data_IF_372019428551
#
_entry.id   IF_372019428551
#
_cell.length_a   1.000
_cell.length_b   1.000
_cell.length_c   1.000
_cell.angle_alpha   90.00
_cell.angle_beta   90.00
_cell.angle_gamma   90.00
#
_symmetry.space_group_name_H-M   'P 1'
#
loop_
_entity.id
_entity.type
_entity.pdbx_description
1 polymer ?
#
# COMPACT_ATOMS: atom_id res chain seq x y z
N UNK A 1 -0.23 -5.33 3.00
CA UNK A 1 0.37 -4.20 2.60
C UNK A 1 -0.79 -2.86 3.00
N UNK A 2 -2.27 -3.47 2.66
CA UNK A 2 -2.94 -2.28 3.21
C UNK A 2 -3.20 -2.12 4.17
N UNK A 3 -3.19 -2.78 5.69
CA UNK A 3 -2.93 -2.36 6.85
C UNK A 3 -1.99 -1.06 7.23
N UNK A 4 -0.55 -1.23 6.48
CA UNK A 4 0.39 -0.28 6.54
C UNK A 4 -0.12 0.98 6.24
N UNK A 5 -0.54 1.02 4.62
CA UNK A 5 -1.03 1.99 4.00
C UNK A 5 -1.60 2.72 5.13
N UNK A 6 -2.69 2.02 5.70
CA UNK A 6 -3.59 2.72 6.30
C UNK A 6 -3.10 3.43 7.78
N UNK A 7 -2.22 2.65 8.21
CA UNK A 7 -1.47 2.70 9.27
C UNK A 7 -0.63 4.43 9.08
N UNK A 8 0.08 3.75 7.83
CA UNK A 8 0.76 5.51 7.30
C UNK A 8 0.19 7.11 7.18
N UNK A 9 -1.17 6.24 6.83
CA UNK A 9 -1.72 7.25 6.44
C UNK A 9 -2.53 7.87 7.80
N UNK A 10 -2.84 7.11 8.59
CA UNK A 10 -3.36 8.08 9.96
C UNK A 10 -2.18 8.72 10.65
N UNK A 11 -1.18 7.67 10.74
CA UNK A 11 0.05 8.86 11.25
C UNK A 11 0.39 10.18 10.50
N UNK A 12 0.02 10.20 9.32
CA UNK A 12 0.86 11.59 9.17
C UNK A 12 -0.49 12.92 8.88
N UNK A 13 -1.89 12.27 9.58
CA UNK A 13 -2.89 12.88 9.22
C UNK A 13 -2.90 13.36 10.41
N UNK A 14 -2.56 12.64 11.57
CA UNK A 14 -3.03 13.48 12.99
C UNK A 14 -1.27 13.37 13.52
N UNK A 15 -0.43 13.62 12.75
CA UNK A 15 1.26 14.51 12.87
C UNK A 15 0.82 15.61 12.29
N UNK A 16 -0.68 16.31 11.63
CA UNK A 16 -0.76 17.62 11.54
C UNK A 16 -1.70 18.02 12.51
N UNK A 17 -2.92 16.94 13.39
CA UNK A 17 -3.05 17.30 14.74
C UNK A 17 -2.35 17.90 15.82
N UNK A 18 -1.31 16.90 16.04
CA UNK A 18 -0.09 17.17 17.01
C UNK A 18 0.74 18.23 16.95
N UNK A 19 0.67 18.83 15.33
CA UNK A 19 1.39 20.11 15.23
C UNK A 19 0.62 20.86 15.68
N UNK A 20 -0.63 21.13 15.29
CA UNK A 20 -1.62 22.08 15.50
C UNK A 20 -1.81 22.24 17.12
N UNK A 21 -2.09 21.23 17.65
CA UNK A 21 -1.90 20.90 19.30
C UNK A 21 -0.80 21.87 20.33
N UNK A 22 0.29 21.17 19.79
CA UNK A 22 1.73 22.09 20.13
C UNK A 22 1.78 22.71 20.09
N UNK A 23 1.71 24.01 19.01
CA UNK A 23 1.60 25.15 18.58
C UNK A 23 0.35 25.53 19.72
N UNK A 24 -0.79 25.36 19.86
CA UNK A 24 -2.40 26.09 20.83
C UNK A 24 -1.62 26.41 22.32
N UNK A 25 -0.85 24.52 22.50
CA UNK A 25 0.22 24.41 24.27
C UNK A 25 1.66 25.22 24.22
N UNK A 26 1.50 25.86 23.61
CA UNK A 26 3.18 26.40 23.46
C UNK A 26 4.09 25.28 23.88
N UNK A 27 4.18 24.21 22.85
CA UNK A 27 5.23 23.34 23.31
C UNK A 27 6.32 23.25 22.21
N UNK A 28 6.88 23.78 23.14
CA UNK A 28 8.52 23.40 21.86
C UNK A 28 9.09 21.86 21.85
N UNK A 29 9.34 21.01 20.66
CA UNK A 29 9.85 19.84 20.64
C UNK A 29 11.56 20.25 20.71
N UNK A 30 11.76 21.24 20.43
CA UNK A 30 13.32 21.51 20.09
C UNK A 30 14.47 21.17 21.76
N UNK A 31 13.27 21.40 22.45
CA UNK A 31 13.94 21.25 24.17
C UNK A 31 13.30 20.06 24.98
N UNK A 32 12.37 19.21 24.30
CA UNK A 32 12.07 18.17 24.81
C UNK A 32 13.31 16.92 24.61
N UNK A 33 13.33 15.69 25.04
CA UNK A 33 14.11 14.42 24.76
C UNK A 33 13.09 13.97 23.81
N UNK A 34 13.82 13.33 22.99
CA UNK A 34 13.10 12.09 21.81
C UNK A 34 12.03 11.51 22.73
N UNK A 35 12.10 11.02 23.75
CA UNK A 35 11.06 10.18 24.36
C UNK A 35 9.68 10.99 24.75
N UNK A 36 10.40 12.13 25.24
CA UNK A 36 9.09 13.16 25.91
C UNK A 36 8.21 13.31 24.52
N UNK A 37 8.50 13.52 23.74
CA UNK A 37 8.25 13.61 22.38
C UNK A 37 7.65 12.39 22.27
N UNK A 38 7.87 11.50 21.58
CA UNK A 38 6.94 10.51 21.36
C UNK A 38 6.05 10.31 22.29
N UNK A 39 6.03 10.99 23.61
CA UNK A 39 4.95 10.11 24.82
C UNK A 39 3.73 11.01 23.85
N UNK A 40 4.38 12.73 24.28
CA UNK A 40 3.70 13.47 23.50
C UNK A 40 2.55 13.46 22.24
N UNK A 41 3.07 12.79 21.61
CA UNK A 41 2.54 12.48 20.57
C UNK A 41 1.84 11.07 19.93
N UNK A 42 2.14 10.42 20.96
CA UNK A 42 0.74 9.02 21.22
C UNK A 42 -0.24 9.57 21.85
N UNK A 43 0.09 10.48 22.97
CA UNK A 43 -1.08 11.00 24.09
C UNK A 43 -2.30 11.26 23.08
N UNK A 44 -1.60 12.71 21.86
CA UNK A 44 -2.68 13.29 20.78
C UNK A 44 -3.03 12.29 20.18
N UNK A 45 -2.33 11.47 19.79
CA UNK A 45 -2.92 10.72 18.95
C UNK A 45 -4.23 9.52 19.44
N UNK A 46 -4.45 9.30 20.87
CA UNK A 46 -5.25 8.84 22.05
C UNK A 46 -6.41 10.09 21.45
N UNK A 47 -6.28 11.22 21.96
CA UNK A 47 -7.18 12.05 22.13
C UNK A 47 -7.85 12.40 20.36
N UNK A 48 -6.69 12.63 19.51
CA UNK A 48 -7.74 12.07 18.45
C UNK A 48 -8.64 11.34 18.66
N UNK A 49 -8.30 10.30 18.68
CA UNK A 49 -8.63 8.68 18.47
C UNK A 49 -10.39 8.80 19.16
N UNK A 50 -10.67 9.42 20.30
CA UNK A 50 -11.56 9.38 21.06
C UNK A 50 -12.19 10.49 20.79
N UNK A 51 -11.57 11.85 20.35
CA UNK A 51 -12.78 12.88 19.87
C UNK A 51 -13.71 12.62 18.42
N UNK A 52 -13.28 11.78 17.60
CA UNK A 52 -13.30 11.12 16.55
C UNK A 52 -14.10 10.07 16.64
N UNK A 53 -14.36 9.15 17.41
CA UNK A 53 -14.45 7.78 17.93
C UNK A 53 -13.91 6.93 17.12
N UNK A 54 -12.67 6.91 17.03
CA UNK A 54 -11.97 5.94 15.93
C UNK A 54 -11.39 4.75 16.61
N UNK A 55 -12.02 3.53 16.43
CA UNK A 55 -11.57 2.83 16.68
C UNK A 55 -10.38 1.76 15.88
N UNK A 56 -9.77 0.47 16.57
CA UNK A 56 -9.17 -0.51 15.16
C UNK A 56 -10.15 -1.53 15.66
N UNK A 57 -9.84 -1.77 14.04
CA UNK A 57 -10.76 -3.10 13.14
C UNK A 57 -9.96 -3.92 13.30
N UNK A 58 -9.89 -5.26 12.97
CA UNK A 58 -9.64 -6.59 12.83
C UNK A 58 -9.35 -7.02 11.40
N UNK A 59 -8.12 -6.38 10.40
CA UNK A 59 -8.09 -7.14 8.94
C UNK A 59 -7.58 -8.24 9.02
N UNK A 60 -8.26 -9.04 8.24
CA UNK A 60 -8.07 -10.51 8.01
C UNK A 60 -7.72 -10.99 6.95
N UNK A 61 -6.52 -11.23 6.15
CA UNK A 61 -6.33 -11.68 5.25
C UNK A 61 -5.70 -13.50 4.89
N UNK A 62 -6.42 -14.18 4.48
CA UNK A 62 -6.46 -15.84 5.11
C UNK A 62 -6.39 -16.27 6.30
N UNK A 63 -5.35 -16.71 6.80
CA UNK A 63 -4.80 -16.73 8.29
C UNK A 63 -3.99 -15.80 9.22
N UNK A 64 -3.70 -14.54 8.41
CA UNK A 64 -3.28 -13.64 8.71
C UNK A 64 -4.53 -12.59 8.89
N UNK A 65 -4.28 -12.30 10.30
CA UNK A 65 -5.07 -11.18 10.90
C UNK A 65 -4.26 -10.24 12.14
N UNK A 66 -4.90 -8.84 11.82
CA UNK A 66 -3.34 -7.67 12.15
C UNK A 66 -4.70 -6.57 12.75
N UNK A 67 -4.66 -5.99 13.83
CA UNK A 67 -5.44 -5.34 14.57
C UNK A 67 -4.68 -3.50 13.54
N UNK A 68 -5.83 -2.87 13.41
CA UNK A 68 -5.61 -2.04 12.46
C UNK A 68 -6.76 -0.50 12.28
N UNK A 69 -5.88 0.33 12.47
CA UNK A 69 -7.01 1.54 13.11
C UNK A 69 -7.61 1.92 11.62
N UNK A 70 -9.38 1.96 11.94
CA UNK A 70 -10.54 1.82 11.05
C UNK A 70 -10.23 3.74 11.12
N UNK A 71 -9.40 3.81 9.92
CA UNK A 71 -9.11 5.13 8.98
C UNK A 71 -9.36 5.08 7.74
N UNK A 72 -9.77 4.84 6.92
CA UNK A 72 -9.75 4.80 5.28
C UNK A 72 -9.97 6.08 4.80
N UNK A 73 -8.78 5.92 3.36
CA UNK A 73 -8.73 6.86 3.08
C UNK A 73 -9.77 7.43 1.98
N UNK A 74 -10.52 6.68 1.67
CA UNK A 74 -11.71 6.88 0.81
C UNK A 74 -13.04 7.78 1.78
N UNK A 75 -13.11 7.64 2.89
CA UNK A 75 -13.92 7.95 4.02
C UNK A 75 -14.22 9.38 3.76
N UNK A 76 -15.29 10.05 3.58
CA UNK A 76 -15.46 11.05 3.46
C UNK A 76 -15.72 11.78 4.96
N UNK A 77 -16.21 10.89 5.53
CA UNK A 77 -15.89 11.55 7.38
C UNK A 77 -14.58 12.36 7.73
N UNK A 78 -13.62 11.22 7.43
CA UNK A 78 -12.27 11.68 7.30
C UNK A 78 -12.00 12.71 6.59
N UNK A 79 -12.23 13.03 5.24
CA UNK A 79 -11.87 13.71 4.38
C UNK A 79 -12.63 15.17 5.11
N UNK A 80 -14.16 15.27 5.83
CA UNK A 80 -14.36 16.67 6.09
C UNK A 80 -13.96 17.07 7.43
N UNK A 81 -13.15 15.98 8.34
CA UNK A 81 -12.65 16.82 9.68
C UNK A 81 -11.42 17.80 9.52
N UNK A 82 -10.38 17.84 8.08
CA UNK A 82 -9.52 18.74 8.10
C UNK A 82 -9.11 18.31 6.27
N UNK A 83 -9.38 19.25 5.49
CA UNK A 83 -9.46 18.85 4.30
C UNK A 83 -7.68 19.21 4.22
N UNK A 84 -7.20 20.03 4.61
CA UNK A 84 -5.49 20.19 4.12
C UNK A 84 -4.43 19.19 4.82
N UNK A 85 -5.14 18.54 6.26
CA UNK A 85 -4.66 17.43 6.69
C UNK A 85 -4.50 16.36 5.97
N UNK A 86 -5.59 16.22 4.95
CA UNK A 86 -5.89 14.96 4.12
C UNK A 86 -5.22 14.86 3.25
N UNK A 87 -5.11 15.84 2.87
CA UNK A 87 -4.41 16.52 1.18
C UNK A 87 -3.11 15.72 1.74
N UNK A 88 -2.51 16.55 2.71
CA UNK A 88 -1.66 16.41 3.17
C UNK A 88 -0.94 15.11 3.31
N UNK A 89 -1.83 14.29 4.21
CA UNK A 89 -1.65 12.97 5.23
C UNK A 89 -1.38 12.06 3.82
N UNK A 90 -2.29 12.37 2.51
CA UNK A 90 -2.62 11.32 1.45
C UNK A 90 -1.22 11.55 0.60
N UNK A 91 -0.60 12.36 0.27
CA UNK A 91 0.90 13.00 -0.42
C UNK A 91 1.94 12.66 0.10
N UNK A 92 1.91 12.29 1.66
CA UNK A 92 2.91 12.16 1.95
C UNK A 92 3.09 10.62 2.68
N UNK A 93 1.69 9.76 2.40
CA UNK A 93 1.67 8.61 2.49
C UNK A 93 1.81 8.00 0.98
N UNK A 94 1.76 8.98 -0.23
CA UNK A 94 2.10 8.35 -1.26
C UNK A 94 3.29 8.14 -1.64
N UNK A 95 4.35 8.83 -0.87
CA UNK A 95 5.47 9.44 -1.63
C UNK A 95 6.13 8.22 -0.48
N UNK A 96 5.80 7.63 0.70
CA UNK A 96 6.31 6.53 1.74
C UNK A 96 6.08 5.56 0.63
N UNK A 97 4.84 5.27 0.14
CA UNK A 97 4.79 4.50 -0.55
C UNK A 97 5.38 3.38 -1.75
N UNK A 98 5.78 5.21 -2.54
CA UNK A 98 6.64 5.22 -3.74
C UNK A 98 8.11 4.79 -3.60
N UNK A 99 8.81 5.26 -2.23
CA UNK A 99 10.25 4.75 -1.72
C UNK A 99 10.36 3.59 -1.30
N UNK A 100 8.88 3.31 -1.02
CA UNK A 100 9.09 1.64 -0.30
C UNK A 100 9.06 0.75 -1.36
N UNK A 101 8.63 0.82 -2.25
CA UNK A 101 8.56 -0.08 -3.12
C UNK A 101 9.92 0.49 -4.24
N UNK A 102 10.09 1.50 -4.67
CA UNK A 102 11.50 1.76 -5.48
C UNK A 102 12.79 1.01 -4.53
N UNK A 103 12.66 0.93 -3.19
CA UNK A 103 13.81 0.12 -1.97
C UNK A 103 13.76 -1.64 -2.57
N UNK A 104 12.23 -1.77 -2.53
CA UNK A 104 11.75 -2.79 -2.58
C UNK A 104 12.39 -3.62 -4.29
N UNK A 105 12.60 -2.54 -5.27
CA UNK A 105 12.82 -3.03 -6.73
C UNK A 105 14.39 -3.04 -6.67
N UNK A 106 15.26 -2.25 -5.73
CA UNK A 106 16.53 -1.98 -5.72
C UNK A 106 16.90 -3.08 -4.96
N UNK A 107 16.61 -3.63 -3.56
CA UNK A 107 16.93 -4.59 -3.07
C UNK A 107 16.84 -5.49 -3.81
N UNK A 108 15.89 -6.52 -3.91
CA UNK A 108 15.52 -7.66 -4.77
C UNK A 108 16.39 -7.67 -6.09
N UNK A 109 17.00 -6.93 -6.55
CA UNK A 109 17.91 -6.71 -7.44
C UNK A 109 18.94 -6.66 -7.44
N UNK A 110 19.54 -6.06 -6.12
CA UNK A 110 21.21 -5.96 -5.94
C UNK A 110 21.69 -6.20 -4.79
N UNK A 111 20.55 -6.91 -3.34
CA UNK A 111 20.66 -7.77 -2.56
C UNK A 111 21.11 -9.63 -2.54
N UNK A 112 22.61 -9.52 -2.78
CA UNK A 112 22.56 -10.69 -2.54
C UNK A 112 22.52 -12.00 -1.12
N UNK A 113 21.37 -12.86 -1.36
CA UNK A 113 21.05 -13.47 -0.31
C UNK A 113 22.15 -14.56 0.36
N UNK A 114 22.88 -15.06 -0.67
CA UNK A 114 23.57 -16.03 -0.34
C UNK A 114 25.29 -15.89 -0.73
N UNK A 115 26.25 -16.42 -0.46
CA UNK A 115 27.52 -16.75 -0.88
C UNK A 115 27.64 -17.61 -1.95
N UNK A 116 27.41 -16.89 -3.11
CA UNK A 116 27.53 -17.19 -4.43
C UNK A 116 26.72 -16.86 -5.37
N UNK A 117 26.53 -15.25 -5.25
CA UNK A 117 25.89 -13.91 -5.49
C UNK A 117 24.65 -14.64 -6.11
N UNK A 118 23.56 -15.33 -5.64
CA UNK A 118 22.41 -15.98 -5.83
C UNK A 118 21.70 -14.46 -5.48
N UNK A 119 20.86 -13.84 -6.48
CA UNK A 119 19.73 -13.02 -5.97
C UNK A 119 18.22 -13.86 -6.02
N UNK A 120 17.34 -13.14 -4.43
CA UNK A 120 16.28 -14.03 -4.22
C UNK A 120 15.20 -13.76 -5.17
N UNK A 121 15.10 -15.34 -5.56
CA UNK A 121 14.26 -15.13 -6.88
C UNK A 121 12.56 -14.63 -5.70
N UNK A 122 11.46 -14.31 -6.46
CA UNK A 122 10.51 -13.91 -5.77
C UNK A 122 9.66 -13.13 -6.53
N UNK A 123 8.37 -13.35 -5.99
CA UNK A 123 7.14 -13.11 -6.72
C UNK A 123 6.14 -12.47 -6.48
N UNK A 124 5.37 -11.48 -6.75
CA UNK A 124 4.24 -10.97 -6.17
C UNK A 124 2.98 -10.88 -6.81
N UNK A 125 1.78 -11.39 -6.52
CA UNK A 125 0.08 -11.46 -7.07
C UNK A 125 -0.46 -10.61 -6.49
N UNK A 126 -0.53 -9.34 -7.58
CA UNK A 126 -1.33 -8.22 -7.28
C UNK A 126 -2.33 -8.01 -8.16
N UNK A 127 -3.57 -7.03 -8.04
CA UNK A 127 -4.22 -6.29 -9.11
C UNK A 127 -5.58 -6.63 -8.84
N UNK A 128 -6.31 -7.75 -7.96
CA UNK A 128 -7.66 -7.52 -7.30
C UNK A 128 -8.26 -7.29 -6.01
N UNK A 129 -7.10 -6.52 -5.52
CA UNK A 129 -7.53 -5.72 -4.52
C UNK A 129 -8.29 -3.99 -4.58
N UNK A 130 -9.62 -4.06 -4.27
CA UNK A 130 -10.17 -3.10 -4.82
C UNK A 130 -10.54 -1.78 -3.80
N UNK A 131 -9.92 -2.00 -2.13
CA UNK A 131 -9.84 -1.00 -1.19
C UNK A 131 -8.38 -0.03 -1.73
N UNK A 132 -9.32 1.35 -1.79
CA UNK A 132 -8.56 2.42 -1.82
C UNK A 132 -6.58 2.37 -1.62
N UNK A 133 -6.52 2.15 -0.97
CA UNK A 133 -4.94 1.57 0.44
C UNK A 133 -4.89 0.51 -1.04
N UNK A 134 -5.66 -0.32 -1.11
CA UNK A 134 -4.80 -1.71 -2.13
C UNK A 134 -4.53 -0.84 -3.25
N UNK A 135 -5.60 0.16 -4.59
CA UNK A 135 -5.23 0.55 -5.27
C UNK A 135 -3.92 1.48 -5.41
N UNK A 136 -3.75 2.22 -4.11
CA UNK A 136 -2.34 2.58 -4.16
C UNK A 136 -1.09 1.60 -4.26
N UNK A 137 -1.41 0.85 -3.59
CA UNK A 137 -0.36 -0.06 -3.99
C UNK A 137 0.01 -1.13 -5.02
N UNK A 138 -0.86 -1.40 -5.56
CA UNK A 138 -0.84 -1.72 -6.95
C UNK A 138 -0.46 -0.49 -7.68
N UNK A 139 -0.81 0.40 -7.83
CA UNK A 139 -0.30 1.65 -8.27
C UNK A 139 0.65 2.02 -7.97
N UNK A 140 1.83 2.11 -7.27
CA UNK A 140 2.57 2.24 -6.69
C UNK A 140 4.13 0.67 -7.48
N UNK A 141 3.25 -0.10 -7.41
CA UNK A 141 4.06 -1.33 -8.05
C UNK A 141 4.12 -1.39 -9.94
N UNK A 142 3.16 -1.27 -10.04
CA UNK A 142 3.47 -0.48 -11.39
C UNK A 142 4.21 0.58 -11.47
N UNK A 143 4.07 1.62 -11.14
CA UNK A 143 4.98 2.83 -11.15
C UNK A 143 6.54 2.75 -11.07
N UNK A 144 6.69 1.72 -10.29
CA UNK A 144 8.27 1.24 -9.85
C UNK A 144 8.51 0.38 -11.01
N UNK A 145 7.87 -0.45 -11.61
CA UNK A 145 7.73 -1.43 -12.54
C UNK A 145 8.41 0.11 -13.55
N UNK A 146 7.63 0.84 -14.08
CA UNK A 146 7.64 1.67 -15.31
C UNK A 146 8.83 2.20 -14.90
N UNK A 147 9.32 2.60 -13.96
CA UNK A 147 10.42 3.71 -13.84
C UNK A 147 11.64 2.80 -13.75
N UNK A 148 11.63 1.55 -13.29
CA UNK A 148 13.28 0.81 -13.71
C UNK A 148 13.83 1.05 -12.45
N UNK A 149 15.29 0.64 -12.29
CA UNK A 149 15.94 0.38 -11.38
C UNK A 149 17.20 1.09 -11.59
N UNK A 150 17.93 1.87 -10.59
CA UNK A 150 19.21 2.46 -10.72
C UNK A 150 19.47 3.83 -11.72
N UNK A 151 20.44 4.28 -11.93
CA UNK A 151 20.32 5.36 -13.05
C UNK A 151 19.95 5.07 -14.39
N UNK A 152 20.16 4.14 -15.01
CA UNK A 152 19.90 3.77 -16.51
C UNK A 152 18.30 3.15 -16.61
N UNK A 153 17.35 3.20 -15.60
CA UNK A 153 16.19 2.62 -15.35
C UNK A 153 15.66 1.66 -15.99
N UNK A 154 17.14 0.29 -15.89
CA UNK A 154 16.55 -0.86 -16.41
C UNK A 154 15.31 -1.44 -15.66
N UNK A 155 14.87 -2.70 -16.30
CA UNK A 155 13.98 -3.35 -16.45
C UNK A 155 14.31 -4.11 -14.98
N UNK A 156 13.55 -3.97 -13.87
CA UNK A 156 14.08 -5.07 -12.86
C UNK A 156 13.27 -6.43 -13.05
N UNK A 157 14.27 -7.45 -12.63
CA UNK A 157 13.92 -8.75 -12.85
C UNK A 157 12.88 -9.27 -11.92
N UNK A 158 12.91 -8.72 -10.61
CA UNK A 158 12.32 -9.39 -8.96
C UNK A 158 11.77 -7.83 -8.49
N UNK A 159 10.30 -8.44 -7.91
CA UNK A 159 9.66 -9.45 -7.76
C UNK A 159 9.35 -9.53 -9.12
N UNK A 160 8.88 -10.55 -9.73
CA UNK A 160 8.11 -10.99 -10.76
C UNK A 160 7.04 -10.82 -10.73
N UNK A 161 6.48 -10.01 -11.51
CA UNK A 161 5.08 -9.60 -11.34
C UNK A 161 4.07 -9.58 -11.60
N UNK A 162 2.58 -10.44 -10.95
CA UNK A 162 1.86 -11.03 -11.49
C UNK A 162 0.83 -10.45 -11.52
N UNK A 163 -0.27 -9.67 -12.62
CA UNK A 163 -1.38 -8.99 -12.75
C UNK A 163 -2.40 -10.07 -12.20
N UNK A 164 -3.65 -9.92 -11.23
CA UNK A 164 -4.64 -11.11 -11.18
C UNK A 164 -5.40 -10.18 -11.80
N UNK A 165 -6.14 -10.92 -12.88
CA UNK A 165 -7.50 -10.32 -13.64
C UNK A 165 -8.88 -11.05 -13.14
N UNK A 166 -9.69 -10.22 -13.33
CA UNK A 166 -11.26 -11.11 -12.73
C UNK A 166 -12.43 -10.39 -13.21
N UNK A 167 -13.39 -10.53 -13.23
CA UNK A 167 -14.87 -9.88 -14.10
C UNK A 167 -15.24 -9.45 -12.76
N UNK A 168 -15.23 -8.23 -12.78
CA UNK A 168 -16.15 -7.34 -11.42
C UNK A 168 -15.02 -6.74 -10.62
N UNK A 169 -13.65 -6.68 -11.05
CA UNK A 169 -12.67 -6.55 -10.37
C UNK A 169 -11.63 -5.42 -11.10
N UNK A 170 -11.75 -5.81 -12.35
CA UNK A 170 -10.52 -5.51 -13.50
C UNK A 170 -10.59 -5.79 -15.00
N UNK A 171 -11.34 -6.47 -15.22
CA UNK A 171 -11.41 -6.58 -16.27
C UNK A 171 -12.10 -5.99 -17.34
N UNK A 172 -13.22 -5.65 -17.11
CA UNK A 172 -14.28 -4.46 -18.06
C UNK A 172 -14.32 -3.20 -17.97
N UNK A 173 -14.14 -2.40 -18.46
CA UNK A 173 -14.58 -0.68 -18.45
C UNK A 173 -15.27 -0.16 -17.50
N UNK A 174 -15.95 -0.93 -16.84
CA UNK A 174 -16.78 -0.28 -15.43
C UNK A 174 -16.36 -1.08 -14.07
N UNK A 175 -15.41 -2.23 -14.40
CA UNK A 175 -14.84 -1.88 -13.17
C UNK A 175 -14.02 -1.45 -12.59
N UNK A 176 -13.81 -1.57 -10.91
CA UNK A 176 -13.55 -0.50 -9.99
C UNK A 176 -11.68 -0.49 -10.55
N UNK A 177 -11.11 -1.24 -10.61
CA UNK A 177 -9.88 -1.54 -10.97
C UNK A 177 -8.83 -1.31 -12.13
N UNK A 178 -9.87 -1.11 -13.41
CA UNK A 178 -10.00 -1.21 -14.56
C UNK A 178 -8.76 -0.42 -15.17
N UNK A 179 -8.46 0.76 -14.78
CA UNK A 179 -7.65 1.88 -14.76
C UNK A 179 -6.16 1.66 -14.60
N UNK A 180 -6.10 0.58 -13.61
CA UNK A 180 -5.02 -0.39 -12.90
C UNK A 180 -4.64 -1.73 -14.45
N UNK A 181 -5.29 -2.42 -14.64
CA UNK A 181 -5.31 -3.15 -15.92
C UNK A 181 -5.11 -2.25 -16.98
N UNK A 182 -5.66 -1.26 -17.30
CA UNK A 182 -5.10 -0.25 -18.50
C UNK A 182 -3.09 -0.43 -18.05
N UNK A 183 -2.93 0.11 -16.91
CA UNK A 183 -1.66 0.74 -16.33
C UNK A 183 -0.59 -0.25 -16.59
N UNK A 184 -1.37 -1.53 -15.88
CA UNK A 184 -0.55 -3.00 -16.41
C UNK A 184 -0.16 -3.51 -17.38
N UNK A 185 -1.00 -3.25 -18.58
CA UNK A 185 -0.73 -3.57 -19.94
C UNK A 185 0.35 -2.49 -20.82
N UNK A 186 0.15 -0.80 -20.49
CA UNK A 186 1.18 -0.34 -20.70
C UNK A 186 2.38 -0.78 -20.20
N UNK A 187 2.96 -0.94 -19.06
CA UNK A 187 3.79 -1.63 -18.07
C UNK A 187 4.49 -2.75 -18.85
N UNK A 188 3.54 -3.73 -19.34
CA UNK A 188 4.24 -5.23 -20.05
C UNK A 188 4.35 -4.82 -21.32
N UNK A 189 3.86 -3.70 -22.17
CA UNK A 189 4.20 -3.04 -23.29
C UNK A 189 5.69 -2.12 -23.08
N UNK A 190 6.24 -1.97 -22.17
CA UNK A 190 7.53 -1.32 -22.13
C UNK A 190 8.87 -2.10 -21.30
N UNK A 191 8.08 -2.89 -20.32
CA UNK A 191 9.16 -3.53 -19.18
C UNK A 191 9.15 -5.42 -19.35
N UNK A 192 8.10 -5.77 -19.86
CA UNK A 192 7.44 -6.97 -20.57
C UNK A 192 6.55 -7.61 -18.95
N UNK A 193 6.64 -6.73 -17.58
CA UNK A 193 5.84 -7.29 -16.83
C UNK A 193 5.11 -5.87 -16.74
N UNK A 194 4.17 -6.44 -15.27
CA UNK A 194 3.69 -7.78 -15.16
C UNK A 194 3.15 -8.91 -16.07
N UNK A 195 3.28 -10.07 -15.68
CA UNK A 195 2.68 -11.08 -16.21
C UNK A 195 1.17 -11.08 -15.78
N UNK A 196 0.17 -12.14 -16.52
CA UNK A 196 -1.31 -12.20 -16.08
C UNK A 196 -1.60 -13.33 -15.75
N UNK A 197 -2.78 -13.73 -14.56
CA UNK A 197 -3.28 -14.43 -14.00
C UNK A 197 -4.80 -14.22 -14.23
N UNK A 198 -5.82 -14.99 -14.84
CA UNK A 198 -6.43 -15.12 -15.26
C UNK A 198 -7.52 -15.70 -13.99
N UNK A 199 -8.42 -15.14 -13.01
CA UNK A 199 -9.24 -15.86 -11.92
C UNK A 199 -10.30 -16.37 -12.10
N UNK A 200 -10.97 -16.12 -13.70
CA UNK A 200 -12.19 -16.44 -14.04
C UNK A 200 -11.80 -17.78 -15.04
N UNK A 201 -10.40 -18.45 -14.75
CA UNK A 201 -10.57 -19.49 -15.55
C UNK A 201 -11.33 -20.97 -14.79
N UNK A 202 -11.94 -21.85 -15.54
CA UNK A 202 -12.52 -22.77 -15.39
C UNK A 202 -11.81 -23.78 -14.21
N UNK A 203 -10.78 -23.77 -14.63
CA UNK A 203 -10.24 -24.38 -13.78
C UNK A 203 -10.10 -24.44 -12.79
N UNK A 204 -10.12 -23.34 -11.99
CA UNK A 204 -10.13 -22.51 -10.66
C UNK A 204 -11.25 -22.73 -9.67
N UNK A 205 -11.49 -23.77 -9.24
CA UNK A 205 -12.74 -24.51 -8.52
C UNK A 205 -12.28 -23.89 -7.36
N UNK A 206 -13.75 -23.14 -6.68
CA UNK A 206 -14.21 -22.69 -6.06
C UNK A 206 -13.49 -21.43 -5.41
N UNK A 207 -13.13 -20.40 -6.97
CA UNK A 207 -13.05 -19.45 -7.00
C UNK A 207 -14.41 -18.58 -6.18
N UNK A 208 -14.07 -17.51 -5.11
CA UNK A 208 -15.52 -16.69 -4.78
C UNK A 208 -14.66 -15.31 -5.20
N UNK A 209 -15.17 -14.41 -5.91
CA UNK A 209 -14.26 -12.95 -5.72
C UNK A 209 -14.60 -12.28 -4.43
N UNK A 210 -15.41 -12.29 -3.95
CA UNK A 210 -15.74 -12.10 -2.71
C UNK A 210 -14.39 -12.91 -1.25
N UNK A 211 -14.03 -13.72 -1.51
CA UNK A 211 -12.92 -14.36 -0.59
C UNK A 211 -11.76 -14.43 -1.20
N UNK A 212 -11.19 -13.13 -0.63
CA UNK A 212 -9.39 -13.24 -1.06
C UNK A 212 -8.57 -15.11 -0.74
N UNK A 213 -9.05 -15.75 -0.02
CA UNK A 213 -8.57 -16.96 0.20
C UNK A 213 -8.71 -17.69 -0.63
N UNK A 214 -9.32 -17.71 -1.65
CA UNK A 214 -10.20 -18.44 -2.96
C UNK A 214 -9.25 -17.96 -3.98
N UNK A 215 -8.20 -17.01 -3.99
CA UNK A 215 -7.66 -16.47 -5.15
C UNK A 215 -6.34 -17.19 -5.18
N UNK A 216 -6.42 -18.17 -6.33
CA UNK A 216 -5.23 -18.66 -6.48
C UNK A 216 -3.41 -18.16 -6.92
N UNK A 217 -2.68 -18.52 -6.41
CA UNK A 217 -1.51 -17.00 -6.31
C UNK A 217 -0.56 -18.74 -7.62
N UNK A 218 -0.21 -17.66 -8.37
CA UNK A 218 1.09 -18.44 -9.42
C UNK A 218 2.54 -18.19 -8.91
N UNK A 219 3.02 -19.30 -9.18
CA UNK A 219 4.59 -19.12 -9.10
C UNK A 219 4.79 -19.36 -7.19
N UNK A 220 4.56 -20.07 -6.90
CA UNK A 220 4.60 -20.15 -5.24
C UNK A 220 4.28 -21.29 -4.93
N UNK A 221 4.86 -22.83 -5.30
CA UNK A 221 4.59 -24.22 -5.00
C UNK A 221 6.65 -24.67 -5.58
#
# INVERSE_FOLDING_TARGET
>A
MVPYVRKSFFKHFTDCYVTEKAKEENVDFSSLSSDDVDEYKQKKRLEFKEKYDIEDEEFTMGNFSVKVVNFHIDDDKIKSINKEWYNKAFYETKNELNQSVESLYHNLNSLQSRSGNQLPFSSVNYGSCTLKEGQMVIEALLDGSLRGTGKNHLTPIFPCGIFQVGKGINKNPDDPNYYLFRKALKSTAKRIYPNYANLDWSGNKGYDKNDPRTYFSTMGK
#
